data_IF_909885554372
#
_entry.id   IF_909885554372
#
_cell.length_a   1.000
_cell.length_b   1.000
_cell.length_c   1.000
_cell.angle_alpha   90.00
_cell.angle_beta   90.00
_cell.angle_gamma   90.00
#
_symmetry.space_group_name_H-M   'P 1'
#
loop_
_entity.id
_entity.type
_entity.pdbx_description
1 polymer ?
#
# COMPACT_ATOMS: atom_id res chain seq x y z
N UNK A 1 -6.76 -47.88 31.07
CA UNK A 1 -6.93 -47.75 29.80
C UNK A 1 -7.43 -47.37 28.82
N UNK A 2 -8.46 -46.07 28.85
CA UNK A 2 -9.13 -45.52 27.49
C UNK A 2 -8.64 -44.91 26.81
N UNK A 3 -8.56 -45.14 25.45
CA UNK A 3 -8.21 -43.75 24.45
C UNK A 3 -8.88 -42.65 24.16
N UNK A 4 -8.52 -41.48 24.55
CA UNK A 4 -9.38 -39.95 24.11
C UNK A 4 -8.66 -39.66 22.20
N UNK A 5 -9.52 -39.66 21.91
CA UNK A 5 -9.53 -39.79 20.26
C UNK A 5 -9.47 -38.03 20.37
N UNK A 6 -8.60 -37.45 19.47
CA UNK A 6 -9.17 -36.17 18.93
C UNK A 6 -9.67 -36.07 17.96
N UNK A 7 -10.79 -35.44 18.30
CA UNK A 7 -11.43 -35.34 17.32
C UNK A 7 -11.28 -33.80 16.84
N UNK A 8 -11.36 -33.56 15.34
CA UNK A 8 -10.79 -32.32 14.23
C UNK A 8 -12.18 -32.16 14.08
N UNK A 9 -12.85 -31.05 14.16
CA UNK A 9 -13.83 -30.33 13.58
C UNK A 9 -13.53 -29.15 12.51
N UNK A 10 -14.29 -28.89 11.68
CA UNK A 10 -13.97 -28.83 10.25
C UNK A 10 -13.38 -26.89 10.65
N UNK A 11 -12.70 -26.26 9.80
CA UNK A 11 -13.12 -25.27 9.25
C UNK A 11 -14.09 -24.64 8.94
N UNK A 12 -14.53 -23.50 9.37
CA UNK A 12 -16.08 -22.79 8.70
C UNK A 12 -14.94 -21.70 7.67
N UNK A 13 -15.24 -22.21 5.91
CA UNK A 13 -14.28 -20.96 5.43
C UNK A 13 -15.26 -21.02 3.95
N UNK A 14 -16.59 -20.43 4.60
CA UNK A 14 -17.06 -20.49 3.81
C UNK A 14 -18.49 -19.10 3.51
N UNK A 15 -18.23 -18.45 2.82
CA UNK A 15 -19.17 -17.07 3.20
C UNK A 15 -20.83 -17.16 3.48
N UNK A 16 -21.54 -18.27 2.91
CA UNK A 16 -22.69 -19.12 3.22
C UNK A 16 -23.40 -19.37 4.57
N UNK A 17 -22.32 -19.52 5.58
CA UNK A 17 -22.11 -20.19 6.86
C UNK A 17 -22.73 -18.56 7.67
N UNK A 18 -21.54 -17.32 7.22
CA UNK A 18 -22.56 -16.20 7.80
C UNK A 18 -23.56 -15.33 7.63
N UNK A 19 -24.42 -15.75 6.43
CA UNK A 19 -25.53 -15.21 5.80
C UNK A 19 -26.45 -16.26 6.44
N UNK A 20 -26.33 -17.37 7.00
CA UNK A 20 -27.37 -18.26 7.47
C UNK A 20 -26.97 -18.17 9.13
N UNK A 21 -26.29 -17.58 9.96
CA UNK A 21 -26.31 -16.90 11.48
C UNK A 21 -26.93 -15.63 11.49
N UNK A 22 -26.84 -14.83 10.52
CA UNK A 22 -27.82 -13.26 10.42
C UNK A 22 -28.92 -13.99 9.81
N UNK A 23 -29.43 -14.93 9.59
CA UNK A 23 -31.27 -15.14 9.32
C UNK A 23 -31.95 -15.88 10.57
N UNK A 24 -31.03 -16.72 11.51
CA UNK A 24 -31.78 -16.72 12.56
C UNK A 24 -32.03 -16.05 13.92
N UNK A 25 -31.97 -14.30 13.60
CA UNK A 25 -31.97 -13.51 14.74
C UNK A 25 -33.86 -13.80 14.66
N UNK A 26 -34.62 -13.98 15.10
CA UNK A 26 -35.79 -13.88 15.56
C UNK A 26 -36.46 -14.78 17.06
N UNK A 27 -35.81 -13.73 18.17
CA UNK A 27 -36.94 -13.76 19.32
C UNK A 27 -37.93 -14.62 19.67
N UNK A 28 -37.57 -15.44 20.70
CA UNK A 28 -38.56 -15.73 21.85
C UNK A 28 -37.88 -15.25 23.11
N UNK A 29 -38.96 -14.65 23.32
CA UNK A 29 -39.02 -13.78 24.98
C UNK A 29 -40.15 -14.88 25.69
N UNK A 30 -39.28 -15.94 26.76
CA UNK A 30 -40.53 -16.30 27.50
C UNK A 30 -39.54 -15.92 29.26
N UNK A 31 -40.60 -15.04 29.59
CA UNK A 31 -40.55 -14.73 31.13
C UNK A 31 -40.73 -15.99 32.36
N UNK A 32 -40.20 -16.30 32.81
CA UNK A 32 -40.48 -17.37 33.95
C UNK A 32 -39.74 -17.48 35.34
N UNK A 33 -40.10 -17.00 36.02
CA UNK A 33 -40.06 -16.71 37.82
C UNK A 33 -38.79 -17.92 38.27
N UNK A 34 -38.12 -16.79 38.85
CA UNK A 34 -37.96 -18.02 40.96
C UNK A 34 -36.84 -19.07 40.51
N UNK A 35 -35.49 -19.37 40.35
CA UNK A 35 -34.90 -20.06 41.05
C UNK A 35 -33.51 -19.30 41.41
N UNK A 36 -33.56 -19.59 43.13
CA UNK A 36 -32.72 -19.32 44.27
C UNK A 36 -31.59 -19.83 43.36
N UNK A 37 -30.44 -19.37 42.55
CA UNK A 37 -28.79 -19.87 42.72
C UNK A 37 -27.86 -19.24 43.31
N UNK A 38 -28.00 -19.97 44.25
CA UNK A 38 -26.21 -19.86 45.21
C UNK A 38 -25.51 -19.75 44.47
N UNK A 39 -24.87 -18.36 45.12
CA UNK A 39 -23.56 -17.85 44.42
C UNK A 39 -22.67 -19.03 44.55
N UNK A 40 -22.26 -19.45 43.30
CA UNK A 40 -21.00 -20.13 42.97
C UNK A 40 -20.08 -18.47 42.86
N UNK A 41 -18.79 -19.34 43.49
CA UNK A 41 -17.84 -18.51 43.11
C UNK A 41 -17.03 -18.13 42.21
N UNK A 42 -17.50 -16.64 41.11
CA UNK A 42 -17.26 -16.75 39.61
C UNK A 42 -15.70 -17.02 39.37
N UNK A 43 -15.96 -18.20 38.81
CA UNK A 43 -14.30 -18.79 38.12
C UNK A 43 -14.04 -17.86 37.26
N UNK A 44 -13.02 -17.08 37.55
CA UNK A 44 -12.51 -15.57 36.74
C UNK A 44 -11.42 -16.45 35.66
N UNK A 45 -11.16 -17.62 35.64
CA UNK A 45 -10.49 -18.38 34.52
C UNK A 45 -11.63 -18.37 33.01
N UNK A 46 -12.75 -17.92 33.35
CA UNK A 46 -13.62 -17.48 32.08
C UNK A 46 -13.58 -16.11 31.37
N UNK A 47 -13.01 -15.35 31.45
CA UNK A 47 -12.63 -13.83 30.54
C UNK A 47 -12.21 -14.90 29.46
N UNK A 48 -13.01 -14.85 28.38
CA UNK A 48 -12.42 -14.83 26.78
C UNK A 48 -11.17 -13.58 27.37
N UNK A 49 -9.73 -13.84 27.84
CA UNK A 49 -8.97 -13.18 27.45
C UNK A 49 -9.08 -12.82 26.00
N UNK A 50 -9.47 -11.49 26.23
CA UNK A 50 -9.57 -11.14 24.48
C UNK A 50 -8.44 -11.24 23.61
N UNK A 51 -8.63 -12.51 22.81
CA UNK A 51 -7.05 -12.53 22.00
C UNK A 51 -6.33 -10.91 21.48
N UNK A 52 -5.70 -10.39 22.02
CA UNK A 52 -4.87 -9.69 21.50
C UNK A 52 -3.86 -10.65 20.42
N UNK A 53 -4.71 -10.67 19.16
CA UNK A 53 -3.73 -10.95 18.03
C UNK A 53 -2.00 -10.10 18.29
N UNK A 54 -1.72 -10.35 19.21
CA UNK A 54 -0.28 -10.09 18.80
C UNK A 54 0.26 -11.56 18.06
N UNK A 55 -0.28 -11.23 16.79
CA UNK A 55 0.32 -11.60 15.49
C UNK A 55 1.93 -11.30 15.94
N UNK A 56 2.67 -11.86 16.08
CA UNK A 56 4.29 -12.10 15.87
C UNK A 56 4.22 -11.77 14.25
N UNK A 57 4.55 -10.75 13.99
CA UNK A 57 4.98 -9.64 13.12
C UNK A 57 6.12 -10.27 13.18
N UNK A 58 6.82 -11.56 12.52
CA UNK A 58 8.19 -12.00 12.19
C UNK A 58 8.76 -10.43 11.77
N UNK A 59 10.29 -10.01 12.21
CA UNK A 59 10.71 -8.79 11.82
C UNK A 59 11.14 -9.16 10.65
N UNK A 60 11.61 -10.19 10.41
CA UNK A 60 12.31 -11.41 8.69
C UNK A 60 11.17 -11.08 7.62
N UNK A 61 9.50 -11.25 8.36
CA UNK A 61 9.07 -10.98 7.37
C UNK A 61 9.08 -9.72 6.72
N UNK A 62 8.78 -8.60 7.37
CA UNK A 62 8.91 -7.27 7.49
C UNK A 62 10.62 -6.99 6.55
N UNK A 63 11.31 -7.38 6.86
CA UNK A 63 12.76 -7.51 5.63
C UNK A 63 12.41 -7.78 4.61
N UNK A 64 11.97 -9.29 4.55
CA UNK A 64 11.77 -9.91 3.38
C UNK A 64 10.68 -8.95 2.24
N UNK A 65 9.57 -8.21 2.97
CA UNK A 65 8.48 -7.09 2.62
C UNK A 65 9.31 -6.21 1.60
N UNK A 66 10.06 -5.54 2.43
CA UNK A 66 10.93 -4.39 1.97
C UNK A 66 11.77 -4.95 1.07
N UNK A 67 12.72 -6.21 0.83
CA UNK A 67 13.76 -6.56 0.09
C UNK A 67 12.78 -6.89 -1.25
N UNK A 68 11.80 -7.39 -1.18
CA UNK A 68 10.74 -7.99 -2.45
C UNK A 68 10.77 -6.70 -2.89
N UNK A 69 9.70 -5.27 -2.20
CA UNK A 69 9.44 -4.49 -2.77
C UNK A 69 10.33 -3.65 -3.30
N UNK A 70 11.82 -3.44 -2.83
CA UNK A 70 13.05 -2.97 -3.15
C UNK A 70 13.61 -3.52 -4.69
N UNK A 71 13.60 -5.17 -4.44
CA UNK A 71 14.27 -5.38 -5.80
C UNK A 71 13.03 -5.60 -6.96
N UNK A 72 11.68 -5.15 -6.66
CA UNK A 72 10.94 -5.07 -7.61
C UNK A 72 11.05 -3.51 -8.27
N UNK A 73 11.29 -2.65 -7.28
CA UNK A 73 11.27 -1.12 -7.38
C UNK A 73 12.54 -1.65 -8.39
N UNK A 74 13.42 -1.96 -8.26
CA UNK A 74 14.81 -1.93 -8.82
C UNK A 74 15.08 -2.56 -9.94
N UNK A 75 14.20 -3.27 -10.17
CA UNK A 75 13.87 -4.28 -11.70
C UNK A 75 13.39 -3.29 -12.39
N UNK A 76 11.88 -2.74 -12.10
CA UNK A 76 11.47 -1.89 -13.24
C UNK A 76 12.62 -0.83 -13.28
N UNK A 77 13.17 0.16 -12.47
CA UNK A 77 13.68 0.78 -12.12
C UNK A 77 14.82 0.82 -13.47
N UNK A 78 15.09 -0.85 -13.40
CA UNK A 78 16.73 -1.12 -14.27
C UNK A 78 15.96 -1.19 -15.58
N UNK A 79 14.86 -1.81 -15.72
CA UNK A 79 14.88 -2.22 -17.23
C UNK A 79 13.86 -1.07 -17.84
N UNK A 80 13.15 0.14 -17.31
CA UNK A 80 12.63 1.29 -18.36
C UNK A 80 13.37 2.63 -17.73
N UNK A 81 14.41 2.52 -16.97
CA UNK A 81 15.09 3.73 -16.31
C UNK A 81 15.58 3.80 -16.40
N UNK A 82 17.08 3.29 -16.38
CA UNK A 82 18.38 3.17 -16.38
C UNK A 82 19.29 2.27 -17.72
N UNK A 83 18.68 0.96 -18.25
CA UNK A 83 18.83 0.15 -19.69
C UNK A 83 18.35 0.21 -20.58
N UNK A 84 18.11 1.18 -20.93
CA UNK A 84 16.96 1.47 -22.25
C UNK A 84 17.41 1.53 -23.29
N UNK A 85 16.79 0.22 -23.42
CA UNK A 85 17.07 -0.55 -25.16
C UNK A 85 16.64 0.76 -26.23
N UNK A 86 17.62 1.30 -27.01
CA UNK A 86 16.90 2.12 -28.14
C UNK A 86 15.35 2.14 -27.90
N UNK A 87 14.74 1.22 -28.37
CA UNK A 87 13.24 0.84 -29.14
C UNK A 87 12.17 1.54 -27.80
N UNK A 88 12.37 1.18 -26.31
CA UNK A 88 11.86 1.91 -25.12
C UNK A 88 12.11 3.38 -25.12
N UNK A 89 13.00 3.86 -25.28
CA UNK A 89 13.45 5.05 -25.54
C UNK A 89 12.59 6.07 -26.59
N UNK A 90 12.52 5.31 -27.53
CA UNK A 90 12.09 5.99 -29.03
C UNK A 90 10.49 5.73 -28.27
N UNK A 91 9.70 4.89 -27.75
CA UNK A 91 8.68 4.69 -27.34
C UNK A 91 8.12 5.62 -26.21
N UNK A 92 9.21 6.10 -25.14
CA UNK A 92 8.67 7.08 -24.23
C UNK A 92 8.72 8.70 -24.89
N UNK A 93 9.69 9.17 -26.02
CA UNK A 93 9.42 10.21 -26.26
C UNK A 93 7.81 10.50 -27.52
N UNK A 94 7.65 9.21 -28.18
CA UNK A 94 6.57 9.34 -28.57
C UNK A 94 5.16 9.45 -27.67
N UNK A 95 5.09 8.47 -26.87
CA UNK A 95 4.02 9.12 -25.45
C UNK A 95 4.40 10.12 -25.24
N UNK A 96 5.41 10.76 -24.49
CA UNK A 96 5.36 12.23 -24.45
C UNK A 96 4.91 13.19 -25.35
N UNK A 97 5.03 13.18 -26.49
CA UNK A 97 4.08 14.33 -27.44
C UNK A 97 2.84 13.60 -27.53
N UNK A 98 1.93 12.90 -27.57
CA UNK A 98 0.88 12.03 -27.25
C UNK A 98 0.06 13.12 -26.39
N UNK A 99 0.99 12.85 -25.02
CA UNK A 99 0.47 13.71 -23.92
C UNK A 99 0.86 15.39 -24.06
N UNK A 100 1.60 16.06 -24.66
CA UNK A 100 1.51 17.29 -24.73
C UNK A 100 0.65 17.38 -25.69
N UNK A 101 0.15 16.79 -26.68
CA UNK A 101 -1.12 16.53 -28.10
C UNK A 101 -2.19 17.32 -26.90
N UNK A 102 -2.57 15.84 -26.14
CA UNK A 102 -3.48 16.10 -25.10
C UNK A 102 -3.54 17.63 -24.11
N UNK A 103 -2.92 17.75 -23.64
CA UNK A 103 -2.54 18.27 -22.37
C UNK A 103 -2.60 19.89 -23.48
N UNK A 104 -2.31 20.21 -24.67
CA UNK A 104 -2.95 21.05 -25.14
C UNK A 104 -4.28 21.11 -25.76
N UNK A 105 -4.98 20.50 -26.26
CA UNK A 105 -6.01 20.40 -26.27
C UNK A 105 -7.02 20.67 -25.43
N UNK A 106 -7.14 20.15 -23.96
CA UNK A 106 -7.29 20.71 -22.59
C UNK A 106 -6.85 22.05 -22.12
N UNK A 107 -6.28 22.45 -22.65
CA UNK A 107 -5.22 23.88 -22.23
C UNK A 107 -4.85 23.69 -20.69
N UNK A 108 -4.46 22.73 -20.82
CA UNK A 108 -3.59 22.25 -19.11
C UNK A 108 -2.00 22.59 -19.33
N UNK A 109 -1.93 22.52 -20.91
CA UNK A 109 -0.31 22.89 -20.87
C UNK A 109 0.40 24.57 -20.48
N UNK A 110 0.16 24.66 -19.29
CA UNK A 110 0.72 25.54 -18.58
C UNK A 110 2.01 25.48 -17.78
N UNK A 111 2.75 24.30 -17.81
CA UNK A 111 3.90 23.81 -16.79
C UNK A 111 4.91 24.44 -16.75
N UNK A 112 5.55 24.41 -18.47
CA UNK A 112 6.44 24.82 -19.42
C UNK A 112 6.68 26.46 -18.44
N UNK A 113 5.34 27.19 -18.68
CA UNK A 113 5.78 28.60 -18.59
C UNK A 113 5.79 29.17 -16.84
N UNK A 114 5.08 27.80 -15.93
CA UNK A 114 5.25 27.88 -14.39
C UNK A 114 6.81 27.80 -14.28
N UNK A 115 7.43 26.59 -14.87
CA UNK A 115 8.75 26.64 -14.52
C UNK A 115 9.77 27.63 -14.83
N UNK A 116 9.57 27.85 -16.26
CA UNK A 116 10.38 28.99 -16.71
C UNK A 116 10.40 30.27 -15.87
N UNK A 117 9.74 30.57 -14.92
CA UNK A 117 9.90 31.52 -14.30
C UNK A 117 10.51 31.15 -12.87
N UNK A 118 10.61 30.12 -12.77
CA UNK A 118 11.00 29.76 -11.47
C UNK A 118 12.74 29.09 -11.49
N UNK A 119 12.82 28.73 -12.92
CA UNK A 119 13.79 28.00 -13.18
C UNK A 119 15.29 29.11 -12.88
N UNK A 120 15.64 29.94 -12.95
CA UNK A 120 16.78 30.98 -12.84
C UNK A 120 16.77 30.64 -11.17
N UNK A 121 15.88 30.77 -10.35
CA UNK A 121 16.14 31.04 -8.36
C UNK A 121 16.45 29.33 -8.49
N UNK A 122 17.92 29.00 -8.64
CA UNK A 122 18.51 27.85 -7.94
C UNK A 122 18.03 27.43 -6.35
N UNK A 123 18.41 27.96 -5.32
CA UNK A 123 18.08 28.16 -4.19
C UNK A 123 16.31 27.88 -3.56
N UNK A 124 15.78 28.10 -4.11
CA UNK A 124 14.49 27.99 -4.57
C UNK A 124 13.67 26.07 -4.69
N UNK A 125 14.30 26.03 -5.73
CA UNK A 125 14.50 24.97 -6.58
C UNK A 125 14.56 23.70 -5.95
N UNK A 126 16.07 24.18 -5.26
CA UNK A 126 16.59 23.56 -4.70
C UNK A 126 16.13 22.86 -3.57
N UNK A 127 15.89 24.19 -2.88
CA UNK A 127 14.95 24.09 -1.67
C UNK A 127 13.79 22.99 -1.77
N UNK A 128 13.12 23.11 -2.73
CA UNK A 128 11.72 22.89 -2.80
C UNK A 128 11.86 20.81 -3.45
N UNK A 129 13.36 20.83 -3.99
CA UNK A 129 13.76 18.94 -4.22
C UNK A 129 14.10 18.74 -3.07
N UNK A 130 15.09 19.17 -2.04
CA UNK A 130 15.53 18.75 -0.95
C UNK A 130 13.77 18.44 0.00
N UNK A 131 13.00 19.20 0.31
CA UNK A 131 12.01 19.28 1.39
C UNK A 131 11.15 18.34 0.61
N UNK A 132 10.67 18.48 -0.88
CA UNK A 132 9.96 16.94 -1.10
C UNK A 132 10.50 15.66 -0.64
N UNK A 133 11.99 15.37 -1.39
CA UNK A 133 12.54 14.44 -1.15
C UNK A 133 12.79 13.93 0.05
N UNK A 134 13.08 14.67 1.27
CA UNK A 134 12.79 14.45 2.62
C UNK A 134 11.80 14.17 3.27
N UNK A 135 10.58 14.76 2.75
CA UNK A 135 9.34 14.56 3.53
C UNK A 135 8.55 13.21 2.63
N UNK A 136 9.01 13.00 1.61
CA UNK A 136 8.33 11.50 0.94
C UNK A 136 8.62 10.44 1.55
N UNK A 137 9.85 10.82 2.03
CA UNK A 137 10.53 9.22 2.72
C UNK A 137 10.57 9.09 4.32
N UNK A 138 10.81 10.40 4.79
CA UNK A 138 11.12 10.94 6.33
C UNK A 138 9.37 10.53 6.87
N UNK A 139 8.51 11.26 6.06
CA UNK A 139 7.07 11.32 6.85
C UNK A 139 6.20 9.68 6.55
N UNK A 140 6.83 9.16 5.10
CA UNK A 140 5.86 7.83 4.85
C UNK A 140 6.39 6.47 6.31
N UNK A 141 7.97 6.76 6.24
CA UNK A 141 8.16 5.43 7.12
C UNK A 141 8.14 6.03 8.65
N UNK A 142 7.68 7.40 8.54
CA UNK A 142 7.59 7.73 10.65
C UNK A 142 6.23 7.35 10.54
N UNK A 143 5.15 7.42 9.84
CA UNK A 143 3.70 7.39 9.32
C UNK A 143 3.41 5.46 9.70
N UNK A 144 4.13 5.06 9.33
CA UNK A 144 4.20 3.36 9.06
C UNK A 144 5.15 2.75 10.54
N UNK A 145 5.66 3.38 11.38
CA UNK A 145 6.80 3.53 12.17
C UNK A 145 5.41 3.64 13.52
N UNK A 146 4.88 4.58 13.19
CA UNK A 146 3.59 4.85 14.35
C UNK A 146 2.74 4.32 14.37
N UNK A 147 2.05 3.63 13.02
CA UNK A 147 1.29 2.33 12.93
C UNK A 147 1.42 1.32 13.58
N UNK A 148 3.13 1.24 13.65
CA UNK A 148 3.89 -0.08 14.18
C UNK A 148 3.32 0.00 15.67
N UNK A 149 3.82 0.52 16.18
CA UNK A 149 4.10 0.71 17.28
C UNK A 149 2.43 0.85 18.28
N UNK A 150 1.53 1.95 17.44
CA UNK A 150 0.80 2.61 18.48
C UNK A 150 -1.02 1.60 17.81
N UNK A 151 -0.91 0.98 16.66
CA UNK A 151 -2.02 0.31 16.39
C UNK A 151 -1.69 -0.80 14.99
N UNK A 152 -1.35 -1.52 15.89
CA UNK A 152 -0.40 -2.65 14.63
C UNK A 152 -1.62 -4.10 14.36
N UNK A 153 -3.17 -3.58 14.88
CA UNK A 153 -4.41 -4.19 13.96
C UNK A 153 -4.76 -2.98 12.48
N UNK A 154 -4.23 -2.33 12.33
CA UNK A 154 -4.49 -1.66 11.29
C UNK A 154 -2.90 -1.37 10.51
N UNK A 155 -1.67 -2.08 10.56
CA UNK A 155 -0.72 -1.85 10.38
C UNK A 155 -0.89 -2.94 8.84
N UNK A 156 -1.28 -3.85 8.98
CA UNK A 156 -1.40 -5.12 8.44
C UNK A 156 -2.30 -4.43 7.31
N UNK A 157 -3.42 -3.35 7.14
CA UNK A 157 -3.88 -3.01 5.77
C UNK A 157 -3.50 -2.20 4.98
N UNK A 158 -2.54 -1.15 5.83
CA UNK A 158 -1.89 -0.17 5.54
C UNK A 158 -0.90 -0.73 4.33
N UNK A 159 -0.18 -1.08 5.43
CA UNK A 159 1.04 -2.01 4.28
C UNK A 159 0.74 -2.75 2.98
N UNK A 160 -0.22 -3.21 2.90
CA UNK A 160 -0.89 -3.82 1.63
C UNK A 160 -1.30 -2.87 0.37
N UNK A 161 -1.63 -1.63 1.33
CA UNK A 161 -2.60 -0.45 0.46
C UNK A 161 -1.01 0.15 -0.44
N UNK A 162 -0.65 0.83 0.53
CA UNK A 162 1.15 1.15 -0.12
C UNK A 162 1.94 0.05 -1.19
N UNK A 163 1.93 -1.34 -0.84
CA UNK A 163 2.62 -2.17 -1.50
C UNK A 163 2.03 -2.48 -3.40
N UNK A 164 0.33 -2.17 -2.83
CA UNK A 164 -0.19 -2.30 -4.33
C UNK A 164 -0.62 -0.70 -4.56
N UNK A 165 -0.32 0.29 -4.12
CA UNK A 165 -0.54 1.54 -4.88
C UNK A 165 0.86 1.70 -5.53
N UNK A 166 2.26 1.29 -5.24
CA UNK A 166 3.23 1.35 -5.37
C UNK A 166 3.28 0.59 -6.61
N UNK A 167 2.89 -0.71 -6.53
CA UNK A 167 3.32 -1.61 -7.62
C UNK A 167 2.35 -1.46 -8.57
N UNK A 168 1.27 -0.84 -8.58
CA UNK A 168 0.30 0.19 -9.97
C UNK A 168 1.14 1.12 -10.01
N UNK A 169 1.79 1.92 -9.33
CA UNK A 169 2.31 3.07 -10.40
C UNK A 169 3.69 2.60 -10.75
N UNK A 170 4.20 1.54 -11.14
CA UNK A 170 5.38 0.67 -11.37
C UNK A 170 4.62 -0.60 -12.62
N UNK A 171 3.60 -0.88 -12.54
CA UNK A 171 3.16 -1.19 -13.88
C UNK A 171 2.38 0.29 -15.04
N UNK A 172 2.09 0.63 -14.07
CA UNK A 172 1.42 1.89 -15.01
C UNK A 172 2.89 2.76 -15.83
N UNK A 173 3.95 2.58 -15.16
CA UNK A 173 5.18 2.84 -15.59
C UNK A 173 5.69 1.84 -16.47
N UNK A 174 5.45 0.85 -16.42
CA UNK A 174 6.25 -0.07 -17.64
C UNK A 174 5.35 -0.02 -18.86
N UNK A 175 3.71 -0.27 -18.43
CA UNK A 175 3.42 -0.40 -19.67
C UNK A 175 3.32 1.49 -20.40
N UNK A 176 3.52 2.28 -19.97
CA UNK A 176 3.33 3.79 -20.01
C UNK A 176 4.42 4.92 -19.87
N UNK A 177 5.77 4.14 -20.37
CA UNK A 177 7.44 5.25 -20.37
C UNK A 177 6.68 6.31 -21.26
N UNK A 178 6.95 6.98 -19.97
CA UNK A 178 7.02 8.56 -20.32
C UNK A 178 7.67 9.61 -20.25
N UNK A 179 8.49 9.98 -21.42
CA UNK A 179 10.00 11.22 -20.91
C UNK A 179 9.38 12.17 -20.51
N UNK A 180 9.91 12.70 -19.72
CA UNK A 180 9.52 14.24 -19.04
C UNK A 180 9.83 15.36 -20.43
N UNK A 181 9.19 16.61 -20.21
CA UNK A 181 9.42 17.30 -21.25
C UNK A 181 10.36 18.21 -21.35
N UNK A 182 11.01 18.33 -20.42
CA UNK A 182 12.08 19.63 -20.23
C UNK A 182 13.16 18.24 -20.85
N UNK A 183 13.37 17.56 -20.91
CA UNK A 183 14.41 16.75 -21.55
C UNK A 183 13.90 16.43 -23.15
N UNK A 184 12.93 16.84 -23.51
CA UNK A 184 13.04 16.80 -25.33
C UNK A 184 13.72 17.87 -26.07
N UNK A 185 13.89 18.75 -25.26
CA UNK A 185 14.78 19.94 -26.05
C UNK A 185 16.31 19.38 -25.26
N UNK A 186 16.91 18.24 -24.99
CA UNK A 186 18.52 18.15 -24.20
C UNK A 186 18.76 17.60 -24.90
N UNK A 187 19.82 17.73 -25.63
CA UNK A 187 20.99 17.02 -26.42
C UNK A 187 21.60 16.05 -25.72
N UNK A 188 22.02 16.05 -24.21
CA UNK A 188 22.61 14.91 -23.39
C UNK A 188 22.17 13.88 -23.84
N UNK A 189 23.32 12.72 -23.46
CA UNK A 189 23.13 11.35 -23.38
C UNK A 189 21.31 10.70 -22.89
N UNK A 190 20.93 11.53 -22.08
CA UNK A 190 20.08 10.94 -21.63
C UNK A 190 18.30 11.96 -22.54
N UNK A 191 18.87 12.88 -23.38
CA UNK A 191 17.97 13.91 -23.68
C UNK A 191 17.26 12.84 -25.08
N UNK A 192 16.47 13.59 -25.91
CA UNK A 192 15.56 12.86 -26.27
C UNK A 192 16.43 13.79 -28.01
N UNK A 193 17.50 14.65 -28.25
CA UNK A 193 18.54 14.83 -29.11
C UNK A 193 19.32 13.86 -28.79
#
# INVERSE_FOLDING_TARGET
MAAVRVRFTRSVSSMSDYCNAMASGATDVEDDADTERVSEPLNDSERPQGRSARGSLHWWSELIIVLAFYGVYTFIRNQFGSDLGQSVKQAAIDNAYDVIAWERAVHLFGEKGIQDLFIEWDLFIMFWNIFYGFCHFAVTISVMVFLFLRHPARYGVQRTVLAFTTGLALVGFALYPLMPPRLLNDCSPFGAC
#
